data_IF_263628313225
#
_entry.id   IF_263628313225
#
_cell.length_a   1.000
_cell.length_b   1.000
_cell.length_c   1.000
_cell.angle_alpha   90.00
_cell.angle_beta   90.00
_cell.angle_gamma   90.00
#
_symmetry.space_group_name_H-M   'P 1'
#
loop_
_entity.id
_entity.type
_entity.pdbx_description
1 polymer ?
#
# COMPACT_ATOMS: atom_id res chain seq x y z
N UNK A 1 -10.79 -23.19 -19.49
CA UNK A 1 -10.19 -21.78 -20.76
C UNK A 1 -11.91 -21.10 -21.45
N UNK A 2 -12.80 -21.93 -21.72
CA UNK A 2 -14.02 -21.65 -22.92
C UNK A 2 -15.07 -20.67 -21.70
N UNK A 3 -14.27 -20.82 -20.85
CA UNK A 3 -15.89 -19.56 -20.01
C UNK A 3 -15.04 -18.24 -20.11
N UNK A 4 -14.06 -17.37 -20.46
CA UNK A 4 -13.54 -16.40 -20.47
C UNK A 4 -13.49 -15.97 -21.83
N UNK A 5 -13.59 -16.83 -22.63
CA UNK A 5 -13.41 -16.14 -24.03
C UNK A 5 -15.21 -15.74 -24.31
N UNK A 6 -15.93 -16.54 -23.89
CA UNK A 6 -17.57 -16.29 -23.53
C UNK A 6 -18.57 -14.98 -23.00
N UNK A 7 -17.70 -14.97 -21.97
CA UNK A 7 -18.61 -13.87 -21.23
C UNK A 7 -17.21 -12.46 -20.81
N UNK A 8 -17.60 -11.11 -21.01
CA UNK A 8 -17.40 -10.15 -20.77
C UNK A 8 -17.20 -10.01 -19.15
N UNK A 9 -18.19 -10.04 -18.94
CA UNK A 9 -17.84 -9.66 -17.54
C UNK A 9 -16.98 -10.47 -16.97
N UNK A 10 -17.25 -11.90 -16.85
CA UNK A 10 -16.50 -13.05 -16.31
C UNK A 10 -14.74 -12.39 -16.58
N UNK A 11 -14.39 -11.81 -18.00
CA UNK A 11 -12.91 -11.40 -18.08
C UNK A 11 -12.65 -10.26 -17.41
N UNK A 12 -13.90 -9.22 -17.45
CA UNK A 12 -13.13 -7.92 -16.68
C UNK A 12 -13.23 -8.32 -15.50
N UNK A 13 -14.00 -9.00 -14.80
CA UNK A 13 -14.19 -9.79 -13.01
C UNK A 13 -12.74 -9.45 -12.84
N UNK A 14 -12.45 -10.71 -13.81
CA UNK A 14 -11.09 -11.30 -13.43
C UNK A 14 -9.97 -10.89 -12.86
N UNK A 15 -9.98 -9.74 -14.36
CA UNK A 15 -8.85 -9.05 -14.32
C UNK A 15 -9.01 -8.06 -13.04
N UNK A 16 -10.28 -7.70 -12.59
CA UNK A 16 -10.49 -6.46 -11.28
C UNK A 16 -10.10 -7.67 -9.96
N UNK A 17 -10.49 -8.60 -10.30
CA UNK A 17 -9.91 -9.49 -8.84
C UNK A 17 -8.42 -9.68 -8.84
N UNK A 18 -7.68 -10.02 -9.75
CA UNK A 18 -6.71 -10.53 -10.09
C UNK A 18 -5.99 -9.36 -9.59
N UNK A 19 -6.39 -8.24 -9.90
CA UNK A 19 -5.40 -6.92 -9.72
C UNK A 19 -5.05 -6.53 -8.16
N UNK A 20 -6.55 -6.58 -7.66
CA UNK A 20 -7.15 -6.33 -5.95
C UNK A 20 -6.14 -7.68 -5.24
N UNK A 21 -6.41 -8.75 -5.79
CA UNK A 21 -5.86 -9.50 -4.75
C UNK A 21 -4.50 -9.89 -4.76
N UNK A 22 -3.25 -8.71 -5.98
CA UNK A 22 -2.09 -8.63 -5.99
C UNK A 22 -2.09 -8.35 -5.06
N UNK A 23 -2.34 -6.60 -5.07
CA UNK A 23 -2.40 -5.31 -4.22
C UNK A 23 -2.74 -6.06 -2.74
N UNK A 24 -3.73 -6.64 -2.47
CA UNK A 24 -4.08 -7.38 -0.95
C UNK A 24 -2.66 -7.96 -0.69
N UNK A 25 -2.12 -9.23 -0.93
CA UNK A 25 -0.80 -9.71 -1.09
C UNK A 25 0.27 -8.90 -1.16
N UNK A 26 0.72 -8.06 -1.75
CA UNK A 26 1.49 -6.63 -1.11
C UNK A 26 1.45 -6.02 -0.31
N UNK A 27 0.51 -5.93 0.00
CA UNK A 27 0.01 -5.10 1.67
C UNK A 27 -0.27 -6.05 2.44
N UNK A 28 -0.66 -6.88 2.44
CA UNK A 28 -0.56 -8.38 3.94
C UNK A 28 1.36 -8.06 3.71
N UNK A 29 2.21 -8.48 3.06
CA UNK A 29 3.07 -8.95 2.79
C UNK A 29 4.08 -7.96 3.76
N UNK A 30 3.92 -6.27 3.19
CA UNK A 30 4.12 -4.98 3.80
C UNK A 30 3.70 -4.86 5.36
N UNK A 31 2.32 -5.38 5.55
CA UNK A 31 2.29 -5.26 6.79
C UNK A 31 2.45 -6.16 8.24
N UNK A 32 2.91 -7.40 7.41
CA UNK A 32 3.22 -8.55 8.30
C UNK A 32 4.70 -8.09 8.25
N UNK A 33 5.50 -7.78 7.60
CA UNK A 33 7.03 -7.16 7.39
C UNK A 33 7.43 -5.98 8.21
N UNK A 34 6.25 -5.11 8.27
CA UNK A 34 6.29 -3.73 9.40
C UNK A 34 6.02 -3.99 10.49
N UNK A 35 5.22 -4.71 10.49
CA UNK A 35 4.65 -5.64 12.49
C UNK A 35 6.08 -6.49 12.71
N UNK A 36 6.68 -7.08 11.63
CA UNK A 36 7.25 -8.12 12.48
C UNK A 36 9.25 -6.98 12.85
N UNK A 37 9.27 -5.96 11.79
CA UNK A 37 10.49 -5.14 11.74
C UNK A 37 10.04 -4.09 13.46
N UNK A 38 8.81 -3.53 13.59
CA UNK A 38 8.13 -2.92 14.23
C UNK A 38 9.17 -3.31 15.54
N UNK A 39 7.95 -4.74 16.11
CA UNK A 39 8.63 -5.42 17.37
C UNK A 39 10.26 -5.95 17.74
N UNK A 40 11.14 -6.30 16.48
CA UNK A 40 12.50 -6.62 16.85
C UNK A 40 13.17 -5.01 16.90
N UNK A 41 12.35 -4.23 16.22
CA UNK A 41 12.97 -2.38 16.57
C UNK A 41 12.95 -2.47 18.05
N UNK A 42 12.11 -2.63 18.83
CA UNK A 42 11.11 -2.08 20.20
C UNK A 42 11.99 -3.14 20.76
N UNK A 43 12.48 -4.89 21.00
CA UNK A 43 13.03 -5.40 21.78
C UNK A 43 14.23 -5.31 22.17
N UNK A 44 14.89 -5.19 20.74
CA UNK A 44 16.23 -5.40 20.57
C UNK A 44 17.40 -4.14 21.05
N UNK A 45 16.62 -3.07 20.22
CA UNK A 45 17.02 -1.33 20.85
C UNK A 45 16.79 -1.44 22.11
N UNK A 46 15.34 -1.66 22.78
CA UNK A 46 15.20 -1.07 24.67
C UNK A 46 16.11 -2.60 25.30
N UNK A 47 16.51 -3.20 24.87
CA UNK A 47 17.41 -4.07 25.56
C UNK A 47 18.72 -3.96 26.01
N UNK A 48 19.45 -3.27 24.86
CA UNK A 48 20.76 -2.75 24.87
C UNK A 48 20.64 -1.13 25.32
N UNK A 49 19.42 -0.74 25.02
CA UNK A 49 19.51 0.73 25.80
C UNK A 49 19.45 0.07 27.38
N UNK A 50 18.62 -0.07 27.61
CA UNK A 50 18.40 -0.64 28.84
C UNK A 50 19.46 -1.08 29.67
N UNK A 51 20.98 -1.97 29.07
CA UNK A 51 21.63 -2.46 29.77
C UNK A 51 22.67 -1.19 29.63
N UNK A 52 22.55 -0.48 28.30
CA UNK A 52 23.46 1.08 28.53
C UNK A 52 23.41 2.04 30.07
N UNK A 53 21.95 2.02 29.90
CA UNK A 53 21.14 2.95 31.43
C UNK A 53 22.00 2.28 32.51
N UNK A 54 21.65 1.27 32.84
CA UNK A 54 22.37 0.27 34.11
C UNK A 54 23.25 0.20 33.82
N UNK A 55 24.47 0.28 32.65
CA UNK A 55 25.86 0.32 33.33
C UNK A 55 26.45 1.87 33.67
N UNK A 56 25.88 3.13 32.67
CA UNK A 56 25.65 4.09 33.61
C UNK A 56 25.10 4.51 34.92
N UNK A 57 24.04 3.93 35.32
CA UNK A 57 23.65 3.85 37.02
C UNK A 57 24.84 3.19 38.10
N UNK A 58 25.50 2.07 37.31
CA UNK A 58 26.40 1.53 38.33
C UNK A 58 27.60 2.38 38.08
N UNK A 59 27.93 3.17 36.90
CA UNK A 59 28.98 3.78 37.44
C UNK A 59 28.61 5.45 38.53
N UNK A 60 27.18 5.98 38.27
CA UNK A 60 26.82 6.76 39.02
C UNK A 60 26.58 6.26 40.37
N UNK A 61 26.15 5.00 41.00
CA UNK A 61 26.76 4.36 42.03
C UNK A 61 27.88 4.26 42.43
N UNK A 62 29.04 4.35 41.37
CA UNK A 62 30.19 3.90 41.73
C UNK A 62 30.57 4.99 42.52
N UNK A 63 30.47 6.37 41.80
CA UNK A 63 30.96 7.66 42.20
C UNK A 63 30.29 7.89 43.58
N UNK A 64 29.15 7.51 43.90
CA UNK A 64 28.57 7.89 45.14
C UNK A 64 29.03 7.12 46.08
N UNK A 65 29.66 5.66 46.02
CA UNK A 65 30.34 5.04 46.49
C UNK A 65 31.51 5.77 47.42
N UNK A 66 32.15 5.96 46.33
CA UNK A 66 33.42 6.96 46.62
C UNK A 66 33.59 7.73 47.21
N UNK A 67 32.51 8.98 46.83
CA UNK A 67 31.69 10.01 47.79
C UNK A 67 31.64 9.89 49.01
N UNK A 68 31.05 8.51 49.31
CA UNK A 68 30.79 8.15 50.83
C UNK A 68 31.53 7.66 51.95
N UNK A 69 32.88 7.08 51.19
CA UNK A 69 34.42 6.75 52.22
C UNK A 69 35.11 8.62 52.01
N UNK A 70 34.89 9.53 51.34
CA UNK A 70 35.19 10.99 51.52
C UNK A 70 34.89 11.48 52.86
N UNK A 71 32.79 11.22 52.76
CA UNK A 71 32.36 11.92 54.12
C UNK A 71 32.77 11.06 55.31
N UNK A 72 32.99 9.59 55.23
CA UNK A 72 33.85 8.89 56.55
C UNK A 72 35.11 9.44 56.77
N UNK A 73 35.88 10.14 55.88
CA UNK A 73 36.79 10.37 56.65
C UNK A 73 36.82 12.01 56.90
N UNK A 74 36.12 12.67 56.35
CA UNK A 74 35.64 14.40 56.57
C UNK A 74 35.23 14.30 57.72
N UNK A 75 33.98 13.46 58.23
CA UNK A 75 33.11 13.67 59.05
C UNK A 75 33.04 12.83 60.09
N UNK A 76 34.09 11.61 59.60
CA UNK A 76 34.44 10.52 60.79
C UNK A 76 35.12 10.74 62.02
N UNK A 77 34.72 11.99 62.40
CA UNK A 77 35.18 12.12 64.07
C UNK A 77 34.40 12.11 64.93
N UNK A 78 33.17 12.64 64.08
CA UNK A 78 31.70 12.16 64.82
C UNK A 78 31.32 10.91 64.35
N UNK A 79 31.03 9.93 65.39
CA UNK A 79 30.40 8.66 65.84
C UNK A 79 29.28 8.32 64.92
N UNK A 80 28.37 9.07 64.67
CA UNK A 80 26.80 9.49 64.25
C UNK A 80 27.02 9.07 62.71
N UNK A 81 27.92 10.56 62.07
CA UNK A 81 28.37 10.70 60.95
C UNK A 81 29.19 9.36 60.06
N UNK A 82 30.25 8.82 61.35
CA UNK A 82 30.76 7.81 60.60
C UNK A 82 30.19 6.76 60.18
N UNK A 83 29.40 6.11 61.12
CA UNK A 83 28.71 4.86 61.24
C UNK A 83 27.51 5.20 60.09
N UNK A 84 27.06 6.41 60.12
CA UNK A 84 25.94 7.23 58.55
C UNK A 84 26.68 6.44 57.13
N UNK A 85 27.75 7.09 57.19
CA UNK A 85 28.49 7.29 55.68
C UNK A 85 29.29 5.82 55.75
N UNK A 86 29.88 5.10 56.37
CA UNK A 86 30.15 4.08 56.19
C UNK A 86 29.29 2.75 55.99
N UNK A 87 28.39 2.97 56.47
CA UNK A 87 27.13 2.01 55.77
C UNK A 87 26.53 2.62 54.94
N UNK A 88 26.59 3.68 54.28
CA UNK A 88 26.49 4.12 52.85
C UNK A 88 26.99 3.65 51.58
N UNK A 89 28.54 3.88 52.20
CA UNK A 89 29.65 3.24 51.32
C UNK A 89 28.97 1.78 51.25
N UNK A 90 28.77 0.64 52.27
CA UNK A 90 28.74 -0.35 52.04
C UNK A 90 27.29 -1.30 51.68
N UNK A 91 26.40 -0.13 51.73
CA UNK A 91 25.36 -0.37 50.91
C UNK A 91 25.62 -0.21 49.55
N UNK A 92 26.22 0.91 48.92
CA UNK A 92 26.49 1.14 47.83
C UNK A 92 27.35 -0.41 47.06
N UNK A 93 28.43 -0.34 47.68
CA UNK A 93 29.39 -1.59 47.47
C UNK A 93 28.34 -3.03 46.83
N UNK A 94 26.93 -3.21 47.87
CA UNK A 94 26.25 -4.33 47.81
C UNK A 94 25.13 -4.03 46.22
N UNK A 95 24.81 -2.83 46.13
CA UNK A 95 24.13 -2.52 45.52
C UNK A 95 24.81 -2.50 44.00
N UNK A 96 25.80 -1.93 43.95
CA UNK A 96 26.92 -2.26 42.86
C UNK A 96 27.14 -3.62 42.19
N UNK A 97 27.42 -4.76 43.08
CA UNK A 97 27.44 -6.17 43.23
C UNK A 97 27.00 -7.07 42.40
N UNK A 98 25.43 -6.61 43.02
CA UNK A 98 23.77 -7.11 42.94
C UNK A 98 23.62 -6.87 40.90
N UNK A 99 23.99 -5.55 40.73
CA UNK A 99 23.56 -4.93 39.23
C UNK A 99 24.36 -5.90 38.53
N UNK A 100 25.82 -5.29 39.21
CA UNK A 100 27.01 -6.28 37.82
C UNK A 100 26.41 -7.89 37.78
N UNK A 101 26.14 -8.51 38.65
CA UNK A 101 25.46 -10.31 39.17
C UNK A 101 24.40 -10.12 37.66
N UNK A 102 23.34 -9.27 37.83
CA UNK A 102 22.35 -8.98 36.62
C UNK A 102 22.88 -8.36 35.20
N UNK A 103 23.25 -7.41 35.26
CA UNK A 103 24.07 -7.12 34.31
C UNK A 103 24.84 -8.21 33.00
N UNK A 104 26.26 -8.51 33.48
CA UNK A 104 27.14 -9.23 33.33
C UNK A 104 26.44 -10.50 32.73
N UNK A 105 25.24 -11.27 32.61
CA UNK A 105 25.07 -12.39 31.80
C UNK A 105 24.15 -12.14 30.48
N UNK A 106 23.85 -10.80 30.56
CA UNK A 106 22.80 -10.09 29.43
C UNK A 106 24.17 -9.35 28.29
N UNK A 107 25.16 -9.03 28.86
CA UNK A 107 26.10 -8.49 27.66
C UNK A 107 26.74 -9.53 27.09
N UNK A 108 26.74 -9.18 25.71
CA UNK A 108 27.09 -10.31 24.71
C UNK A 108 28.65 -10.58 25.02
N UNK A 109 28.84 -11.51 24.71
CA UNK A 109 30.34 -12.19 24.93
C UNK A 109 31.72 -10.89 23.78
N UNK A 110 32.20 -10.03 24.37
CA UNK A 110 33.22 -8.69 23.95
C UNK A 110 33.72 -7.62 24.81
N UNK A 111 34.09 -6.75 24.34
CA UNK A 111 35.17 -5.69 25.23
C UNK A 111 34.13 -5.60 26.29
N UNK A 112 32.95 -4.74 26.29
CA UNK A 112 32.11 -4.58 26.99
C UNK A 112 32.05 -5.25 28.01
N UNK A 113 31.56 -6.64 27.89
CA UNK A 113 31.41 -7.93 29.25
C UNK A 113 32.82 -8.15 29.74
N UNK A 114 33.73 -8.13 28.81
CA UNK A 114 35.13 -7.78 29.83
C UNK A 114 35.70 -7.42 30.76
N UNK A 115 35.33 -5.76 29.88
CA UNK A 115 35.70 -4.67 30.85
C UNK A 115 34.76 -4.26 32.18
N UNK A 116 33.24 -4.95 32.38
CA UNK A 116 32.62 -5.18 33.13
C UNK A 116 33.38 -5.90 33.99
N UNK A 117 33.66 -7.02 33.16
CA UNK A 117 34.03 -7.80 34.31
C UNK A 117 34.89 -7.77 35.41
N UNK A 118 36.22 -7.48 34.74
CA UNK A 118 37.46 -6.62 35.71
C UNK A 118 37.23 -5.48 36.32
N UNK A 119 35.85 -4.77 35.84
CA UNK A 119 35.64 -3.64 37.34
C UNK A 119 34.82 -4.56 38.12
N UNK A 120 34.35 -5.35 38.47
CA UNK A 120 33.57 -6.24 39.03
C UNK A 120 34.94 -7.14 40.45
N UNK A 121 35.56 -7.32 39.69
CA UNK A 121 36.70 -8.01 40.31
C UNK A 121 37.67 -6.66 40.87
N UNK A 122 37.59 -5.79 40.19
CA UNK A 122 38.35 -4.83 40.96
C UNK A 122 38.12 -3.69 42.34
N UNK A 123 36.42 -3.86 41.85
CA UNK A 123 35.69 -3.44 42.88
C UNK A 123 35.35 -4.36 43.80
N UNK A 124 35.87 -5.09 44.31
CA UNK A 124 35.95 -6.47 45.37
C UNK A 124 37.07 -6.36 45.90
N UNK A 125 38.05 -6.38 44.99
CA UNK A 125 39.48 -5.88 45.73
C UNK A 125 39.50 -4.31 46.68
N UNK A 126 39.00 -3.20 45.81
CA UNK A 126 38.87 -2.26 46.15
C UNK A 126 37.76 -2.07 47.65
N UNK A 127 36.87 -2.93 47.66
CA UNK A 127 36.09 -2.79 48.76
C UNK A 127 36.85 -3.49 49.98
N UNK A 128 37.39 -4.50 49.96
CA UNK A 128 38.69 -5.34 50.80
C UNK A 128 39.54 -3.88 51.42
N UNK A 129 40.32 -3.69 50.40
CA UNK A 129 41.17 -2.16 51.03
C UNK A 129 40.60 -0.83 51.49
N UNK A 130 39.30 -0.70 51.40
CA UNK A 130 38.44 0.28 51.87
C UNK A 130 38.46 -0.31 53.31
N UNK A 131 38.08 -1.56 53.60
CA UNK A 131 37.62 -2.25 54.96
C UNK A 131 39.04 -1.85 55.73
N UNK A 132 40.44 -2.57 55.14
CA UNK A 132 41.31 -1.99 55.44
C UNK A 132 42.24 -0.51 56.23
N UNK A 133 41.62 0.41 55.13
CA UNK A 133 41.54 1.81 55.03
C UNK A 133 40.34 2.32 56.20
N UNK A 134 39.42 2.03 56.73
CA UNK A 134 38.63 2.20 57.69
C UNK A 134 39.21 1.71 59.32
N UNK A 135 39.95 0.58 59.20
CA UNK A 135 40.97 0.23 60.45
C UNK A 135 41.74 0.90 60.21
N UNK A 136 42.90 1.11 59.54
CA UNK A 136 43.74 2.48 59.93
C UNK A 136 43.17 3.69 60.49
N UNK A 137 42.31 4.11 59.78
CA UNK A 137 41.46 5.35 60.22
C UNK A 137 41.02 5.42 61.53
N UNK A 138 40.34 4.26 61.72
CA UNK A 138 39.96 4.20 63.54
C UNK A 138 40.83 3.92 64.82
N UNK A 139 42.37 3.33 63.92
CA UNK A 139 43.62 3.39 64.93
C UNK A 139 44.05 4.08 64.88
N UNK A 140 44.12 5.45 64.36
CA UNK A 140 44.50 6.49 64.33
C UNK A 140 43.94 7.72 65.04
N UNK A 141 43.30 6.89 65.28
CA UNK A 141 42.04 8.20 66.66
C UNK A 141 40.99 9.30 65.48
N UNK A 142 41.11 8.05 64.34
CA UNK A 142 39.77 8.92 63.54
C UNK A 142 40.96 9.79 62.89
N UNK A 143 42.16 10.39 62.67
CA UNK A 143 42.93 10.91 61.67
C UNK A 143 42.54 10.48 59.79
N UNK A 144 42.15 11.61 58.97
CA UNK A 144 41.47 11.62 58.18
C UNK A 144 42.80 11.16 57.21
N UNK A 145 44.19 11.73 57.66
CA UNK A 145 45.48 11.15 56.34
C UNK A 145 45.72 10.06 56.56
N UNK A 146 45.58 9.51 57.65
CA UNK A 146 46.15 7.71 57.78
C UNK A 146 44.96 7.02 56.96
N UNK A 147 43.38 7.21 56.99
CA UNK A 147 42.30 6.68 56.14
C UNK A 147 42.94 6.70 54.56
N UNK A 148 42.89 8.44 54.29
CA UNK A 148 43.39 8.63 53.16
C UNK A 148 44.51 7.60 52.36
N UNK A 149 45.71 7.68 53.35
CA UNK A 149 47.03 7.33 52.75
C UNK A 149 46.69 5.59 52.45
N UNK A 150 46.34 4.97 53.18
CA UNK A 150 45.93 3.18 52.94
C UNK A 150 45.19 3.23 52.19
N UNK A 151 44.25 3.88 51.63
CA UNK A 151 43.91 3.69 49.82
C UNK A 151 43.55 4.35 49.02
N UNK A 152 44.94 4.86 48.68
CA UNK A 152 45.53 6.27 48.05
C UNK A 152 45.54 5.27 46.90
N UNK A 153 44.34 5.98 45.91
CA UNK A 153 44.44 6.10 44.26
C UNK A 153 43.81 4.28 43.73
N UNK A 154 43.20 3.58 45.14
CA UNK A 154 42.89 2.50 44.76
C UNK A 154 40.98 2.41 44.09
N UNK A 155 40.77 3.47 43.79
CA UNK A 155 39.63 3.87 43.13
C UNK A 155 39.93 4.28 41.55
N UNK A 156 41.35 4.43 41.52
CA UNK A 156 41.71 4.54 39.77
C UNK A 156 41.53 3.70 38.59
N UNK A 157 41.64 2.85 39.38
CA UNK A 157 41.45 1.55 38.09
C UNK A 157 40.14 1.02 38.17
N UNK A 158 39.63 0.80 39.05
CA UNK A 158 38.09 0.42 38.58
C UNK A 158 37.13 1.70 38.04
N UNK A 159 37.53 3.10 38.49
CA UNK A 159 37.03 3.96 37.73
C UNK A 159 37.06 3.83 36.25
N UNK A 160 37.96 4.09 35.76
CA UNK A 160 38.73 3.47 34.74
C UNK A 160 38.20 2.84 34.09
N UNK A 161 37.72 1.45 34.41
CA UNK A 161 36.72 0.46 33.60
C UNK A 161 35.69 0.70 33.58
N UNK A 162 34.30 1.08 34.68
CA UNK A 162 33.37 1.54 34.42
C UNK A 162 33.73 2.50 33.64
N UNK A 163 34.20 3.50 33.46
CA UNK A 163 34.13 4.91 32.34
C UNK A 163 33.99 4.19 31.28
N UNK A 164 34.90 3.32 30.43
CA UNK A 164 35.31 2.85 29.57
C UNK A 164 33.75 1.98 29.24
N UNK A 165 34.02 1.11 29.98
CA UNK A 165 32.71 -0.20 30.02
C UNK A 165 31.49 0.59 30.00
N UNK A 166 31.22 1.79 30.41
CA UNK A 166 29.51 2.57 30.26
C UNK A 166 29.73 3.20 28.91
N UNK A 167 30.60 3.68 28.34
CA UNK A 167 31.02 4.51 27.08
C UNK A 167 30.81 3.78 25.56
N UNK A 168 31.82 2.32 26.25
CA UNK A 168 31.82 1.37 25.06
C UNK A 168 30.15 0.67 24.99
N UNK A 169 29.20 0.05 26.17
CA UNK A 169 27.81 -0.02 26.03
C UNK A 169 27.10 0.73 25.24
N UNK A 170 27.12 2.39 25.94
CA UNK A 170 26.21 3.64 25.31
C UNK A 170 26.50 3.26 24.12
N UNK A 171 27.91 3.47 23.24
CA UNK A 171 27.93 3.56 21.89
C UNK A 171 27.62 2.49 20.86
N UNK A 172 27.53 0.89 21.54
CA UNK A 172 27.47 -0.11 20.66
C UNK A 172 25.59 -0.01 20.87
N UNK A 173 25.10 0.05 21.93
CA UNK A 173 23.55 0.63 21.79
C UNK A 173 22.91 1.58 20.61
N UNK A 174 23.77 2.60 21.22
CA UNK A 174 23.40 4.04 19.86
C UNK A 174 23.52 3.20 18.61
N UNK A 175 24.74 2.72 18.06
CA UNK A 175 25.32 2.02 16.71
C UNK A 175 24.52 1.16 16.44
N UNK A 176 23.48 0.09 17.11
CA UNK A 176 23.15 -0.87 16.70
C UNK A 176 21.39 -0.50 16.31
N UNK A 177 21.01 0.98 17.62
CA UNK A 177 19.89 1.34 17.02
C UNK A 177 19.63 1.81 15.72
N UNK A 178 20.83 2.82 15.84
CA UNK A 178 20.97 3.79 14.07
C UNK A 178 20.97 2.40 12.87
N UNK A 179 22.03 1.64 12.85
CA UNK A 179 22.01 0.48 12.41
C UNK A 179 20.72 -0.43 11.51
N UNK A 180 19.46 -0.77 12.98
CA UNK A 180 18.72 -1.32 12.82
C UNK A 180 17.72 -0.43 12.20
N UNK A 181 17.35 0.78 12.23
CA UNK A 181 16.75 1.99 11.68
C UNK A 181 16.65 2.04 10.54
N UNK A 182 17.75 2.46 10.29
CA UNK A 182 18.52 2.43 8.94
C UNK A 182 17.90 0.92 7.79
N UNK A 183 18.39 -0.24 8.91
CA UNK A 183 17.89 -1.39 7.44
C UNK A 183 16.39 -1.38 7.75
N UNK A 184 15.81 -1.15 9.01
CA UNK A 184 14.10 -0.82 8.27
C UNK A 184 13.82 0.17 7.89
N UNK A 185 13.87 1.20 7.73
CA UNK A 185 13.82 1.88 7.02
C UNK A 185 14.16 1.73 5.20
N UNK A 186 15.11 1.46 5.04
CA UNK A 186 15.49 0.93 3.59
C UNK A 186 14.66 -0.09 3.14
N UNK A 187 14.51 -1.06 4.18
CA UNK A 187 13.51 -2.20 3.26
C UNK A 187 12.37 -1.85 3.29
N UNK A 188 11.91 -0.78 4.18
CA UNK A 188 10.57 -0.46 4.50
C UNK A 188 10.29 0.48 3.10
N UNK A 189 11.12 1.27 2.76
CA UNK A 189 11.26 2.11 1.36
C UNK A 189 10.95 1.25 0.09
N UNK A 190 11.88 0.40 -0.05
CA UNK A 190 11.84 -0.52 -1.24
C UNK A 190 11.06 -1.83 -1.48
N UNK A 191 10.29 -1.70 -0.34
CA UNK A 191 8.59 -2.92 -0.35
C UNK A 191 7.51 -2.03 -0.72
N UNK A 192 7.49 -1.00 -0.15
CA UNK A 192 6.90 0.54 -0.49
C UNK A 192 7.10 0.58 -2.16
N UNK A 193 8.04 0.85 -2.20
CA UNK A 193 8.11 1.15 -3.84
C UNK A 193 7.44 -0.12 -4.21
N UNK A 194 8.00 -1.04 -4.05
CA UNK A 194 7.06 -2.47 -5.70
C UNK A 194 6.04 -2.51 -5.11
N UNK A 195 5.40 -2.00 -3.56
CA UNK A 195 3.79 -2.44 -3.52
C UNK A 195 3.18 -0.85 -4.59
N UNK A 196 3.82 0.43 -4.46
CA UNK A 196 3.44 0.80 -5.32
C UNK A 196 3.52 0.82 -6.74
N UNK A 197 4.57 0.27 -7.36
CA UNK A 197 4.80 -0.36 -8.68
C UNK A 197 3.87 -1.48 -9.41
N UNK A 198 3.09 -1.93 -7.91
CA UNK A 198 2.61 -2.95 -8.34
C UNK A 198 1.15 -2.94 -8.69
N UNK A 199 0.64 -1.37 -8.12
CA UNK A 199 -0.76 -1.17 -8.12
C UNK A 199 -0.71 -0.32 -9.34
N UNK A 200 0.18 0.66 -9.58
CA UNK A 200 0.55 1.18 -11.14
C UNK A 200 0.04 0.18 -12.18
N UNK A 201 0.58 -0.86 -12.10
CA UNK A 201 0.90 -1.82 -13.09
C UNK A 201 -0.28 -2.53 -13.34
N UNK A 202 -1.13 -3.34 -11.84
CA UNK A 202 -1.91 -3.24 -11.73
C UNK A 202 -3.54 -2.82 -12.97
N UNK A 203 -3.33 -1.38 -12.24
CA UNK A 203 -4.54 -0.39 -12.68
C UNK A 203 -4.24 -0.15 -13.99
N UNK A 204 -2.69 0.17 -14.93
CA UNK A 204 -2.55 0.22 -16.23
C UNK A 204 -3.34 -1.07 -16.69
N UNK A 205 -2.71 -2.39 -16.11
CA UNK A 205 -3.56 -3.99 -17.06
C UNK A 205 -5.32 -3.34 -17.46
N UNK A 206 -6.03 -3.21 -15.89
CA UNK A 206 -7.12 -3.29 -15.85
C UNK A 206 -7.43 -2.16 -17.01
N UNK A 207 -7.04 -1.21 -16.66
CA UNK A 207 -7.27 0.46 -17.93
C UNK A 207 -7.34 -0.45 -19.39
N UNK A 208 -6.02 -1.27 -19.21
CA UNK A 208 -5.89 -1.64 -21.29
C UNK A 208 -6.95 -2.87 -21.18
N UNK A 209 -7.12 -3.87 -20.58
CA UNK A 209 -8.25 -4.61 -20.77
C UNK A 209 -9.66 -3.97 -21.04
N UNK A 210 -10.06 -3.32 -19.69
CA UNK A 210 -11.06 -2.62 -20.02
C UNK A 210 -11.41 -1.69 -21.45
N UNK A 211 -10.77 -1.12 -22.28
CA UNK A 211 -10.47 0.03 -23.46
C UNK A 211 -10.62 -1.10 -24.14
N UNK A 212 -9.78 -2.35 -24.50
CA UNK A 212 -9.57 -2.90 -25.27
C UNK A 212 -10.77 -4.12 -25.95
N UNK A 213 -11.29 -4.47 -24.60
CA UNK A 213 -12.37 -5.92 -24.56
C UNK A 213 -13.71 -5.05 -24.27
N UNK A 214 -14.05 -3.92 -23.77
CA UNK A 214 -15.53 -3.38 -23.37
C UNK A 214 -15.46 -1.72 -24.54
N UNK A 215 -14.61 -0.77 -24.42
CA UNK A 215 -14.58 0.37 -24.79
C UNK A 215 -14.60 0.56 -25.95
N UNK A 216 -13.57 0.24 -26.70
CA UNK A 216 -13.50 0.15 -28.13
C UNK A 216 -14.46 -0.65 -29.04
N UNK A 217 -15.36 -2.25 -28.65
CA UNK A 217 -15.88 -2.38 -29.17
C UNK A 217 -17.23 -2.19 -29.32
N UNK A 218 -17.70 -1.53 -28.23
CA UNK A 218 -18.56 -1.01 -27.63
C UNK A 218 -18.99 0.86 -28.80
N UNK A 219 -17.84 1.50 -28.29
CA UNK A 219 -17.93 2.97 -29.29
C UNK A 219 -18.06 2.18 -30.91
N UNK A 220 -17.75 1.41 -31.24
CA UNK A 220 -17.72 0.66 -32.53
C UNK A 220 -19.32 -0.12 -32.75
N UNK A 221 -20.10 -0.35 -32.11
CA UNK A 221 -21.39 -0.78 -32.23
C UNK A 221 -22.15 0.64 -32.52
N UNK A 222 -21.52 1.15 -31.03
CA UNK A 222 -22.80 2.44 -30.85
C UNK A 222 -22.91 3.48 -32.22
N UNK A 223 -21.27 3.57 -32.88
CA UNK A 223 -21.95 4.28 -34.18
C UNK A 223 -22.27 3.76 -35.41
N UNK A 224 -22.02 2.35 -35.56
CA UNK A 224 -23.06 1.65 -36.52
C UNK A 224 -24.53 1.37 -36.08
N UNK A 225 -25.00 1.17 -35.17
CA UNK A 225 -26.24 2.01 -34.61
C UNK A 225 -26.85 2.86 -34.60
N UNK A 226 -26.01 4.05 -35.13
CA UNK A 226 -26.51 5.64 -34.77
C UNK A 226 -26.21 5.62 -36.72
N UNK A 227 -25.74 5.36 -37.38
CA UNK A 227 -25.59 5.14 -38.90
C UNK A 227 -27.18 4.32 -39.16
N UNK A 228 -26.65 3.56 -38.56
CA UNK A 228 -28.54 2.66 -39.28
C UNK A 228 -29.87 3.54 -38.63
N UNK A 229 -29.90 4.39 -37.66
CA UNK A 229 -30.74 4.94 -37.15
C UNK A 229 -30.69 6.06 -37.75
N UNK A 230 -29.66 6.68 -38.74
CA UNK A 230 -29.56 7.85 -39.51
C UNK A 230 -30.36 7.44 -40.89
N UNK A 231 -30.75 6.24 -41.47
CA UNK A 231 -30.70 5.41 -42.55
C UNK A 231 -29.87 5.01 -43.70
N UNK A 232 -28.93 5.27 -42.90
CA UNK A 232 -27.57 4.77 -43.20
C UNK A 232 -27.29 3.25 -43.54
N UNK A 233 -27.84 2.03 -44.57
CA UNK A 233 -27.86 0.84 -44.61
C UNK A 233 -27.03 0.79 -45.12
N UNK A 234 -25.23 1.25 -45.44
CA UNK A 234 -24.55 0.96 -46.09
C UNK A 234 -23.18 -0.15 -45.92
N UNK A 235 -23.55 0.16 -44.04
CA UNK A 235 -22.13 -0.96 -43.26
C UNK A 235 -23.06 -1.67 -42.46
N UNK A 236 -23.21 -2.60 -42.33
CA UNK A 236 -23.58 -4.13 -41.19
C UNK A 236 -23.04 -3.77 -40.48
N UNK A 237 -22.96 -4.52 -39.17
CA UNK A 237 -22.32 -4.82 -38.02
C UNK A 237 -21.79 -5.84 -38.20
N UNK A 238 -20.12 -5.18 -38.19
CA UNK A 238 -18.89 -5.82 -38.51
C UNK A 238 -18.38 -6.78 -37.41
N UNK A 239 -18.94 -6.28 -35.96
CA UNK A 239 -18.23 -7.18 -35.24
C UNK A 239 -18.53 -8.25 -35.05
N UNK A 240 -17.40 -9.35 -34.75
CA UNK A 240 -18.04 -10.50 -34.54
C UNK A 240 -17.13 -11.51 -33.15
N UNK A 241 -17.62 -11.79 -32.46
CA UNK A 241 -17.26 -12.34 -30.76
C UNK A 241 -18.31 -13.18 -30.19
N UNK A 242 -18.25 -13.73 -29.37
CA UNK A 242 -18.71 -15.36 -28.65
C UNK A 242 -19.55 -14.28 -27.44
N UNK A 243 -19.34 -13.40 -27.23
CA UNK A 243 -19.47 -12.40 -25.58
C UNK A 243 -20.76 -11.64 -25.81
N UNK A 244 -21.37 -11.14 -24.78
CA UNK A 244 -22.61 -10.56 -24.46
C UNK A 244 -22.68 -9.17 -26.25
N UNK A 245 -21.25 -8.78 -26.21
CA UNK A 245 -21.12 -7.91 -27.51
C UNK A 245 -21.66 -8.70 -29.12
N UNK A 246 -20.92 -9.63 -28.53
CA UNK A 246 -20.77 -10.49 -29.65
C UNK A 246 -23.07 -10.62 -30.01
N UNK A 247 -23.28 -11.05 -28.83
CA UNK A 247 -24.64 -11.20 -29.31
C UNK A 247 -25.91 -10.06 -29.71
N UNK A 248 -25.23 -8.86 -28.93
CA UNK A 248 -25.70 -7.48 -29.88
C UNK A 248 -25.42 -7.51 -30.60
N UNK A 249 -24.44 -7.62 -31.40
CA UNK A 249 -23.66 -7.27 -32.86
C UNK A 249 -24.56 -8.52 -33.46
N UNK A 250 -24.78 -9.34 -33.16
CA UNK A 250 -26.01 -10.15 -34.00
C UNK A 250 -27.23 -9.84 -34.21
N UNK A 251 -27.84 -9.02 -32.79
CA UNK A 251 -28.90 -8.55 -32.95
C UNK A 251 -29.07 -7.12 -33.78
N UNK A 252 -28.20 -6.15 -34.13
CA UNK A 252 -27.85 -5.85 -34.80
C UNK A 252 -27.77 -6.01 -36.19
N UNK A 253 -27.09 -6.55 -36.61
CA UNK A 253 -27.42 -7.54 -38.20
C UNK A 253 -28.95 -7.51 -38.13
N UNK A 254 -29.53 -8.54 -37.75
CA UNK A 254 -30.73 -8.85 -37.92
C UNK A 254 -31.52 -7.63 -38.27
N UNK A 255 -31.51 -6.69 -37.28
CA UNK A 255 -32.41 -5.33 -37.01
C UNK A 255 -31.87 -4.70 -38.37
N UNK A 256 -30.55 -4.64 -38.99
CA UNK A 256 -30.18 -4.32 -40.71
C UNK A 256 -30.87 -4.81 -41.94
N UNK A 257 -30.75 -6.14 -41.47
CA UNK A 257 -31.57 -7.37 -42.55
C UNK A 257 -32.70 -7.00 -42.69
N UNK A 258 -33.70 -6.76 -41.32
CA UNK A 258 -35.13 -6.32 -41.03
C UNK A 258 -35.59 -5.10 -42.10
N UNK A 259 -34.86 -4.08 -41.76
CA UNK A 259 -34.81 -2.46 -42.27
C UNK A 259 -34.08 -2.47 -43.78
N UNK A 260 -33.55 -3.04 -44.45
CA UNK A 260 -33.05 -3.26 -45.55
C UNK A 260 -34.00 -4.39 -46.54
N UNK A 261 -34.64 -5.19 -46.21
CA UNK A 261 -35.55 -5.93 -46.50
C UNK A 261 -36.88 -4.85 -47.06
N UNK A 262 -37.47 -4.28 -45.39
CA UNK A 262 -38.30 -3.47 -45.39
C UNK A 262 -38.33 -2.51 -46.43
N UNK A 263 -36.94 -1.66 -46.85
CA UNK A 263 -36.59 -0.47 -47.75
C UNK A 263 -36.91 -1.35 -49.00
N UNK A 264 -36.27 -2.19 -49.40
CA UNK A 264 -36.36 -2.49 -50.75
C UNK A 264 -38.10 -2.88 -51.23
N UNK A 265 -38.94 -3.74 -49.99
CA UNK A 265 -40.36 -3.89 -50.46
C UNK A 265 -40.86 -2.29 -50.69
N UNK A 266 -40.41 -1.17 -49.67
CA UNK A 266 -41.28 -0.27 -49.88
C UNK A 266 -40.80 0.07 -51.28
N UNK A 267 -39.48 0.09 -52.06
CA UNK A 267 -39.07 0.65 -53.44
C UNK A 267 -39.83 0.08 -54.32
N UNK A 268 -40.19 -1.34 -54.06
CA UNK A 268 -40.85 -1.95 -55.10
C UNK A 268 -41.82 -1.61 -55.45
N UNK A 269 -43.00 -1.16 -54.26
CA UNK A 269 -44.31 -0.61 -53.60
C UNK A 269 -44.35 0.91 -54.62
N UNK A 270 -43.12 1.43 -54.60
CA UNK A 270 -43.39 3.34 -54.64
C UNK A 270 -43.07 2.67 -56.82
N UNK A 271 -42.45 1.81 -57.34
CA UNK A 271 -42.09 1.40 -58.48
C UNK A 271 -43.46 1.30 -59.21
N UNK A 272 -44.18 0.30 -58.32
CA UNK A 272 -45.58 -0.29 -58.44
C UNK A 272 -46.52 0.64 -58.91
N UNK A 273 -46.52 1.41 -57.45
CA UNK A 273 -47.71 2.52 -57.74
C UNK A 273 -47.68 3.59 -58.69
N UNK A 274 -46.18 4.15 -58.79
CA UNK A 274 -45.48 5.42 -60.25
C UNK A 274 -46.28 4.56 -61.47
N UNK A 275 -45.75 2.70 -61.88
CA UNK A 275 -46.57 2.15 -63.09
C UNK A 275 -47.94 2.51 -63.44
N UNK A 276 -49.17 1.85 -62.20
CA UNK A 276 -49.87 1.91 -61.62
C UNK A 276 -50.75 3.53 -62.21
N UNK A 277 -49.96 4.74 -61.13
CA UNK A 277 -50.49 5.95 -61.74
C UNK A 277 -50.45 6.25 -62.69
N UNK A 278 -49.19 6.15 -63.31
CA UNK A 278 -49.26 6.16 -65.54
C UNK A 278 -50.47 5.24 -66.38
N UNK A 279 -50.27 4.27 -65.65
CA UNK A 279 -51.67 3.32 -66.34
C UNK A 279 -53.08 4.10 -66.42
N UNK A 280 -52.91 4.42 -65.14
CA UNK A 280 -54.18 5.13 -64.74
C UNK A 280 -54.41 6.48 -65.74
N UNK A 281 -53.48 7.16 -65.93
CA UNK A 281 -53.65 8.58 -66.55
C UNK A 281 -53.70 8.33 -68.11
N UNK A 282 -53.14 6.91 -68.37
CA UNK A 282 -53.04 6.46 -69.62
C UNK A 282 -54.84 5.97 -70.29
N UNK A 283 -55.27 5.01 -69.33
CA UNK A 283 -56.84 4.97 -69.36
C UNK A 283 -57.55 5.86 -69.09
N UNK A 284 -57.37 7.06 -68.01
CA UNK A 284 -58.29 8.64 -68.44
C UNK A 284 -58.33 9.13 -69.72
N UNK A 285 -57.36 9.47 -69.87
CA UNK A 285 -56.76 9.76 -70.96
C UNK A 285 -57.29 9.38 -72.14
N UNK A 286 -57.64 7.40 -72.34
CA UNK A 286 -58.40 7.16 -73.61
C UNK A 286 -60.07 7.50 -73.43
N UNK A 287 -60.14 7.16 -71.87
CA UNK A 287 -61.57 7.45 -71.50
C UNK A 287 -62.48 8.85 -72.09
N UNK A 288 -61.38 10.11 -71.71
CA UNK A 288 -62.19 11.36 -72.35
C UNK A 288 -61.83 11.53 -74.17
N UNK A 289 -60.72 10.96 -74.72
CA UNK A 289 -61.07 10.79 -75.74
C UNK A 289 -62.54 9.52 -76.69
N UNK A 290 -62.60 8.65 -75.72
CA UNK A 290 -63.73 8.33 -76.09
C UNK A 290 -65.18 8.99 -75.81
N UNK A 291 -64.89 9.38 -74.61
CA UNK A 291 -66.40 10.29 -74.41
C UNK A 291 -66.52 11.45 -75.53
N UNK A 292 -65.34 12.13 -75.95
CA UNK A 292 -65.44 13.35 -77.00
C UNK A 292 -66.29 12.49 -78.28
N UNK A 293 -65.45 11.77 -78.26
CA UNK A 293 -65.86 10.50 -80.01
C UNK A 293 -67.40 10.27 -79.68
N UNK A 294 -68.13 9.75 -78.67
CA UNK A 294 -69.20 9.53 -78.40
C UNK A 294 -69.95 10.53 -78.20
N UNK A 295 -69.60 11.80 -78.10
CA UNK A 295 -70.23 13.19 -77.70
C UNK A 295 -70.99 13.79 -79.25
N UNK A 296 -69.62 13.82 -79.91
CA UNK A 296 -69.99 13.36 -81.79
C UNK A 296 -70.67 13.11 -82.18
N UNK A 297 -70.74 11.25 -82.05
CA UNK A 297 -71.83 10.42 -82.84
C UNK A 297 -72.81 10.79 -82.10
N UNK A 298 -73.47 11.43 -80.54
CA UNK A 298 -74.97 11.64 -80.27
C UNK A 298 -74.91 12.91 -80.75
N UNK A 299 -74.27 14.10 -80.78
CA UNK A 299 -74.29 15.09 -81.97
C UNK A 299 -74.93 14.47 -83.08
N UNK A 300 -74.47 13.70 -84.10
CA UNK A 300 -74.67 13.06 -85.41
C UNK A 300 -76.19 12.61 -85.33
N UNK A 301 -75.84 11.59 -84.40
CA UNK A 301 -77.66 11.48 -84.11
C UNK A 301 -78.37 12.46 -83.75
N UNK A 302 -78.41 12.94 -82.89
CA UNK A 302 -79.67 14.40 -82.94
C UNK A 302 -79.78 14.86 -84.18
N UNK A 303 -78.97 15.22 -85.05
CA UNK A 303 -78.69 15.92 -86.12
C UNK A 303 -79.36 15.07 -87.15
N UNK A 304 -79.30 13.48 -87.61
CA UNK A 304 -79.79 12.41 -88.11
C UNK A 304 -81.15 12.47 -87.45
N UNK A 305 -81.73 12.65 -86.15
CA UNK A 305 -83.19 12.67 -85.67
C UNK A 305 -83.80 13.61 -86.48
N UNK A 306 -83.22 14.89 -85.89
CA UNK A 306 -83.58 16.37 -86.52
C UNK A 306 -83.99 16.36 -87.84
N UNK A 307 -82.65 15.88 -88.97
CA UNK A 307 -83.39 15.43 -90.09
C UNK A 307 -84.46 14.57 -90.54
N UNK A 308 -84.48 13.38 -89.86
CA UNK A 308 -85.88 12.63 -89.92
C UNK A 308 -87.19 13.00 -89.47
N UNK A 309 -86.79 14.16 -88.04
CA UNK A 309 -87.88 14.60 -87.72
C UNK A 309 -88.26 15.36 -88.67
N UNK A 310 -87.86 16.51 -89.39
CA UNK A 310 -88.17 17.50 -89.69
C UNK A 310 -88.38 16.70 -91.91
N UNK A 311 -88.27 15.49 -91.96
CA UNK A 311 -89.04 14.86 -93.12
C UNK A 311 -89.98 14.37 -92.85
N UNK A 312 -90.65 14.50 -91.48
CA UNK A 312 -91.99 13.23 -90.96
C UNK A 312 -93.06 14.68 -90.90
#
# INVERSE_FOLDING_TARGET
MSLFSRSILARVLSVVLAANLLVAICALLYFSHSLSSNREYHALASDQMVNALEAEDILNQFKTQVQEWKNVLIRGSDSDQRNKYWRQFQQQETSIQQALGDLLPRLQNGEARDLMSRFRDAHQRMGLAYREGFEAFSRSNYDHQAGDQAVQGIDREPAQLIEEASTLIREQALTQASALNESVSRNTTLIGSLMLLSIIAGTLLCILVLSRSVVRPVRTLTAQLHSLGEGDLSDPATLRREDELGRLADAARNLHAFLSETGALMGRFAEQLSSTSESLRSNAQAVANHSDLSHQRIEQIATAMNEMSATA
#
